data_IF_415978353191
#
_entry.id   IF_415978353191
#
_cell.length_a   1.000
_cell.length_b   1.000
_cell.length_c   1.000
_cell.angle_alpha   90.00
_cell.angle_beta   90.00
_cell.angle_gamma   90.00
#
_symmetry.space_group_name_H-M   'P 1'
#
loop_
_entity.id
_entity.type
_entity.pdbx_description
1 polymer ?
#
# COMPACT_ATOMS: atom_id res chain seq x y z
N UNK A 1 11.08 -23.94 -0.14
CA UNK A 1 10.79 -23.15 -0.43
C UNK A 1 10.42 -22.69 -0.72
N UNK A 2 10.38 -22.30 -0.48
CA UNK A 2 10.14 -21.44 -1.01
C UNK A 2 9.62 -20.73 -1.15
N UNK A 3 9.36 -20.94 -1.32
CA UNK A 3 9.42 -20.09 -2.06
C UNK A 3 8.53 -19.91 -2.10
N UNK A 4 8.55 -19.88 -2.12
CA UNK A 4 7.33 -19.12 -3.11
C UNK A 4 7.87 -18.49 -3.22
N UNK A 5 8.52 -17.69 -3.02
CA UNK A 5 8.13 -16.58 -3.53
C UNK A 5 8.48 -16.35 -4.46
N UNK A 6 7.41 -16.44 -4.57
CA UNK A 6 7.17 -15.65 -5.76
C UNK A 6 8.11 -14.80 -6.39
N UNK A 7 9.27 -14.98 -7.03
CA UNK A 7 10.09 -14.43 -7.69
C UNK A 7 9.48 -13.27 -8.34
N UNK A 8 8.19 -13.61 -9.20
CA UNK A 8 7.62 -12.26 -9.47
C UNK A 8 6.45 -11.72 -8.70
N UNK A 9 6.75 -11.82 -7.67
CA UNK A 9 5.59 -10.96 -6.50
C UNK A 9 6.61 -9.46 -6.48
N UNK A 10 5.57 -7.99 -7.13
CA UNK A 10 6.00 -7.07 -6.95
C UNK A 10 6.30 -6.82 -5.62
N UNK A 11 5.62 -7.48 -4.69
CA UNK A 11 5.97 -6.79 -3.57
C UNK A 11 6.59 -7.60 -2.16
N UNK A 12 8.02 -8.54 -3.27
CA UNK A 12 8.61 -9.35 -2.79
C UNK A 12 9.47 -8.03 -2.17
N UNK A 13 10.22 -8.60 -0.90
CA UNK A 13 11.38 -7.47 0.01
C UNK A 13 10.66 -6.26 0.17
N UNK A 14 9.80 -6.17 0.00
CA UNK A 14 8.84 -4.23 0.35
C UNK A 14 8.57 -4.85 2.09
N UNK A 15 8.71 -4.08 2.85
CA UNK A 15 8.03 -4.13 4.05
C UNK A 15 6.49 -3.53 3.99
N UNK A 16 5.62 -3.91 5.17
CA UNK A 16 4.33 -2.95 4.70
C UNK A 16 4.72 -1.64 5.38
N UNK A 17 5.52 -1.71 6.15
CA UNK A 17 5.94 0.31 6.62
C UNK A 17 6.30 0.94 5.24
N UNK A 18 6.97 0.29 4.78
CA UNK A 18 7.67 0.47 3.20
C UNK A 18 6.09 1.15 2.70
N UNK A 19 5.09 -0.25 2.39
CA UNK A 19 3.98 -0.17 1.66
C UNK A 19 3.12 1.17 1.76
N UNK A 20 2.76 1.21 3.21
CA UNK A 20 2.07 2.29 3.86
C UNK A 20 2.56 3.85 3.65
N UNK A 21 3.86 3.72 3.50
CA UNK A 21 4.87 5.10 3.48
C UNK A 21 4.75 5.75 2.36
N UNK A 22 4.89 4.69 1.57
CA UNK A 22 4.64 4.96 -0.15
C UNK A 22 3.40 5.77 -0.58
N UNK A 23 2.03 4.96 0.14
CA UNK A 23 1.01 5.19 -0.06
C UNK A 23 0.52 6.46 0.24
N UNK A 24 1.09 7.00 1.26
CA UNK A 24 0.84 8.18 2.07
C UNK A 24 1.42 9.65 1.25
N UNK A 25 2.56 8.81 1.32
CA UNK A 25 3.24 9.97 0.19
C UNK A 25 2.92 10.06 -0.57
N UNK A 26 1.98 9.50 -2.28
CA UNK A 26 1.68 9.21 -3.21
C UNK A 26 0.25 9.86 -3.36
N UNK A 27 -0.66 9.26 -2.60
CA UNK A 27 -1.97 9.72 -2.61
C UNK A 27 -2.28 10.80 -1.37
N UNK A 28 -1.26 11.22 -0.17
CA UNK A 28 -1.93 11.78 0.75
C UNK A 28 -2.77 10.65 1.92
N UNK A 29 -3.02 11.39 3.14
CA UNK A 29 -3.99 10.75 4.35
C UNK A 29 -5.40 10.69 3.66
N UNK A 30 -5.62 12.00 3.54
CA UNK A 30 -7.03 12.23 3.19
C UNK A 30 -7.74 11.28 1.62
N UNK A 31 -7.27 11.48 0.82
CA UNK A 31 -7.02 10.08 -0.32
C UNK A 31 -6.92 8.94 -0.07
N UNK A 32 -5.87 8.21 1.23
CA UNK A 32 -5.73 7.08 1.13
C UNK A 32 -7.41 6.68 1.96
N UNK A 33 -7.53 7.64 2.65
CA UNK A 33 -8.95 7.29 3.40
C UNK A 33 -9.74 7.05 3.07
N UNK A 34 -10.28 7.75 1.62
CA UNK A 34 -10.99 7.66 0.55
C UNK A 34 -11.40 6.67 0.32
N UNK A 35 -9.98 6.12 -0.55
CA UNK A 35 -10.16 5.08 -1.44
C UNK A 35 -10.08 3.55 -0.42
N UNK A 36 -9.55 3.85 0.70
CA UNK A 36 -9.83 2.76 1.65
C UNK A 36 -10.05 3.12 3.26
N UNK A 37 -11.53 3.26 3.61
CA UNK A 37 -11.85 4.40 4.56
C UNK A 37 -12.09 3.26 5.80
N UNK A 38 -10.62 2.89 6.25
CA UNK A 38 -10.21 2.18 7.48
C UNK A 38 -9.94 3.34 8.76
N UNK A 39 -10.40 3.29 9.66
CA UNK A 39 -9.80 4.55 11.01
C UNK A 39 -8.44 4.60 11.17
N UNK A 40 -7.56 3.65 10.77
CA UNK A 40 -6.12 4.36 10.94
C UNK A 40 -5.93 5.15 9.58
N UNK A 41 -6.77 5.81 8.60
CA UNK A 41 -6.71 6.61 7.62
C UNK A 41 -6.95 7.77 7.42
N UNK A 42 -8.26 7.55 8.08
CA UNK A 42 -9.18 8.65 8.28
C UNK A 42 -8.93 9.42 10.13
N UNK A 43 -8.68 8.67 10.85
CA UNK A 43 -8.92 9.11 12.24
C UNK A 43 -7.27 9.08 12.75
N UNK A 44 -6.65 10.59 12.79
CA UNK A 44 -5.39 11.03 13.24
C UNK A 44 -4.38 9.60 12.50
N UNK A 45 -4.04 10.19 11.52
CA UNK A 45 -3.47 8.65 10.70
C UNK A 45 -2.00 9.07 10.63
N UNK A 46 -1.05 7.65 10.75
CA UNK A 46 0.21 7.98 11.28
C UNK A 46 0.40 6.41 10.25
N UNK A 47 1.85 6.18 9.86
CA UNK A 47 2.24 4.93 9.59
C UNK A 47 2.19 4.12 10.82
N UNK A 48 2.58 4.67 12.12
CA UNK A 48 2.48 3.94 13.45
C UNK A 48 1.45 3.05 13.47
N UNK A 49 -0.06 3.69 13.36
CA UNK A 49 -1.38 3.29 14.23
C UNK A 49 -1.72 2.31 12.69
N UNK A 50 -1.69 2.78 12.06
CA UNK A 50 -1.66 2.36 10.12
C UNK A 50 -0.91 0.41 10.06
N UNK A 51 0.31 0.73 10.64
CA UNK A 51 1.06 -0.55 10.83
C UNK A 51 0.08 -1.84 12.05
N UNK A 52 0.18 -1.11 13.21
CA UNK A 52 -0.40 -1.76 13.97
C UNK A 52 -2.22 -2.59 13.87
N UNK A 53 -2.84 -1.84 13.32
CA UNK A 53 -4.22 -2.47 12.95
C UNK A 53 -3.78 -3.14 11.18
N UNK A 54 -3.28 -3.25 10.48
CA UNK A 54 -3.08 -3.45 9.24
C UNK A 54 -2.32 -4.59 9.99
N UNK A 55 -1.49 -5.47 10.79
CA UNK A 55 -0.40 -6.56 11.06
C UNK A 55 -1.93 -7.18 11.63
N UNK A 56 -2.88 -7.34 12.04
CA UNK A 56 -4.26 -7.86 12.67
C UNK A 56 -5.24 -7.97 11.93
N UNK A 57 -5.20 -7.43 10.92
CA UNK A 57 -6.54 -7.31 9.66
C UNK A 57 -6.22 -7.61 8.12
N UNK A 58 -6.02 -8.64 8.23
CA UNK A 58 -5.59 -9.13 6.95
C UNK A 58 -6.43 -9.07 5.75
N UNK A 59 -7.90 -8.62 5.99
CA UNK A 59 -8.70 -7.97 4.50
C UNK A 59 -8.27 -6.46 4.66
N UNK A 60 -7.83 -5.70 5.45
CA UNK A 60 -7.12 -4.14 5.25
C UNK A 60 -5.85 -4.30 4.77
N UNK A 61 -5.03 -5.58 5.04
CA UNK A 61 -3.52 -5.24 4.26
C UNK A 61 -3.75 -5.81 3.20
N UNK A 62 -4.73 -6.74 2.69
CA UNK A 62 -4.86 -7.33 1.11
C UNK A 62 -5.25 -5.83 0.64
N UNK A 63 -6.52 -5.33 0.71
CA UNK A 63 -6.72 -3.62 -0.09
C UNK A 63 -5.95 -3.22 0.11
N UNK A 64 -4.58 -3.07 1.17
CA UNK A 64 -3.63 -1.79 1.08
C UNK A 64 -2.48 -2.19 -0.27
N UNK A 65 -2.38 -3.49 -0.05
CA UNK A 65 -1.17 -3.96 -0.62
C UNK A 65 -1.88 -3.99 -2.50
N UNK A 66 -2.97 -4.21 -2.57
CA UNK A 66 -3.94 -4.65 -3.93
C UNK A 66 -3.62 -2.88 -4.63
N UNK A 67 -4.15 -1.47 -3.65
CA UNK A 67 -3.94 -0.62 -3.46
C UNK A 67 -2.62 0.22 -4.30
N UNK A 68 -1.35 -0.33 -3.46
CA UNK A 68 -0.24 -0.62 -3.89
C UNK A 68 0.14 -0.75 -5.19
N UNK A 69 -0.13 -1.84 -5.56
CA UNK A 69 0.09 -2.86 -6.98
C UNK A 69 -0.77 -2.33 -7.63
N UNK A 70 -1.72 -0.87 -7.63
CA UNK A 70 -1.84 0.03 -8.45
C UNK A 70 -1.67 0.84 -8.68
N UNK A 71 -1.37 1.79 -7.53
CA UNK A 71 -0.53 2.30 -8.04
C UNK A 71 1.38 2.57 -8.58
N UNK A 72 1.32 1.22 -8.17
CA UNK A 72 2.90 1.30 -9.18
C UNK A 72 2.43 0.84 -10.80
N UNK A 73 1.18 0.17 -10.88
CA UNK A 73 0.88 -0.05 -12.46
C UNK A 73 0.46 1.78 -12.89
N UNK A 74 0.31 2.68 -12.16
CA UNK A 74 -0.13 3.68 -12.84
C UNK A 74 0.72 4.45 -12.81
N UNK A 75 1.71 4.63 -11.99
CA UNK A 75 3.29 5.04 -12.23
C UNK A 75 3.90 4.51 -13.44
N UNK A 76 3.71 3.52 -13.69
CA UNK A 76 4.76 3.12 -14.95
C UNK A 76 3.96 3.39 -16.35
N UNK A 77 2.40 3.49 -16.08
CA UNK A 77 2.09 3.70 -17.21
C UNK A 77 2.44 5.33 -17.51
N UNK A 78 1.81 5.91 -16.49
CA UNK A 78 2.23 7.58 -16.56
C UNK A 78 3.97 7.79 -16.76
N UNK A 79 4.55 7.24 -16.58
CA UNK A 79 6.32 7.59 -17.49
C UNK A 79 6.46 6.89 -18.46
N UNK A 80 5.40 5.88 -19.11
CA UNK A 80 5.36 5.26 -20.31
C UNK A 80 4.79 6.36 -20.94
N UNK A 81 3.68 6.54 -20.55
CA UNK A 81 3.08 7.66 -21.41
C UNK A 81 3.52 9.01 -22.06
N UNK A 82 4.62 9.18 -21.05
CA UNK A 82 5.41 10.78 -20.99
C UNK A 82 6.22 10.21 -22.16
N UNK A 83 6.80 9.03 -22.38
CA UNK A 83 7.93 9.05 -23.59
C UNK A 83 7.60 8.85 -24.86
#
# INVERSE_FOLDING_TARGET
>A
MTTPQQPRNPLHGLTLEMIVTQLADHYGWHELGTLIPIRCFTHEPSVGSSLKFLRRTPWARDKVESLYLFMLREQKRNAHAQS
#
